data_IF_254693059284
#
_entry.id   IF_254693059284
#
_cell.length_a   1.000
_cell.length_b   1.000
_cell.length_c   1.000
_cell.angle_alpha   90.00
_cell.angle_beta   90.00
_cell.angle_gamma   90.00
#
_symmetry.space_group_name_H-M   'P 1'
#
loop_
_entity.id
_entity.type
_entity.pdbx_description
1 polymer ?
#
# COMPACT_ATOMS: atom_id res chain seq x y z
N UNK A 1 -19.75 21.57 8.91
CA UNK A 1 -19.60 20.41 9.10
C UNK A 1 -19.03 19.99 10.43
N UNK A 2 -19.97 18.98 10.89
CA UNK A 2 -19.64 18.53 12.17
C UNK A 2 -19.12 17.42 12.29
N UNK A 3 -18.00 17.42 13.13
CA UNK A 3 -17.04 16.14 13.44
C UNK A 3 -17.00 15.67 14.72
N UNK A 4 -16.53 13.68 15.08
CA UNK A 4 -16.66 13.68 16.61
C UNK A 4 -15.14 12.66 16.36
N UNK A 5 -14.69 12.67 17.06
CA UNK A 5 -13.95 11.60 17.58
C UNK A 5 -14.71 10.22 18.47
N UNK A 6 -15.21 9.28 17.83
CA UNK A 6 -16.17 8.66 18.74
C UNK A 6 -15.04 7.62 19.64
N UNK A 7 -13.72 7.20 19.31
CA UNK A 7 -12.95 6.09 20.00
C UNK A 7 -11.68 6.86 19.66
N UNK A 8 -10.84 6.38 20.44
CA UNK A 8 -8.94 6.59 20.71
C UNK A 8 -8.08 5.39 20.40
N UNK A 9 -6.81 5.50 20.09
CA UNK A 9 -5.79 4.60 20.22
C UNK A 9 -5.67 3.81 20.99
N UNK A 10 -5.91 2.70 21.47
CA UNK A 10 -5.87 1.88 22.68
C UNK A 10 -3.88 1.52 22.81
N UNK A 11 -3.43 0.98 22.30
CA UNK A 11 -2.15 0.61 22.14
C UNK A 11 -1.53 1.87 21.88
N UNK A 12 -1.77 2.74 21.59
CA UNK A 12 -0.59 3.92 21.36
C UNK A 12 -0.27 4.93 22.38
N UNK A 13 0.99 5.52 22.26
CA UNK A 13 1.15 6.78 23.65
C UNK A 13 0.84 7.68 23.26
N UNK A 14 0.27 8.19 22.17
CA UNK A 14 -0.83 9.52 22.20
C UNK A 14 -1.59 9.25 23.02
N UNK A 15 -1.78 10.24 24.42
CA UNK A 15 -2.83 10.87 24.58
C UNK A 15 -4.42 11.60 24.24
N UNK A 16 -5.49 11.38 24.64
CA UNK A 16 -6.90 11.65 24.00
C UNK A 16 -6.76 13.08 23.17
N UNK A 17 -6.03 14.16 24.34
CA UNK A 17 -6.15 15.24 24.05
C UNK A 17 -5.38 15.78 23.04
N UNK A 18 -4.01 15.02 22.62
CA UNK A 18 -3.66 14.99 21.58
C UNK A 18 -4.18 14.65 20.78
N UNK A 19 -4.57 13.32 20.69
CA UNK A 19 -5.46 13.01 19.30
C UNK A 19 -6.62 13.58 18.61
N UNK A 20 -7.56 14.49 19.68
CA UNK A 20 -8.10 15.66 19.74
C UNK A 20 -7.45 16.54 18.74
N UNK A 21 -6.59 16.61 19.41
CA UNK A 21 -5.94 18.34 18.92
C UNK A 21 -5.53 17.93 17.34
N UNK A 22 -5.01 16.82 17.05
CA UNK A 22 -4.55 16.48 15.68
C UNK A 22 -5.53 16.61 14.66
N UNK A 23 -6.54 15.85 15.15
CA UNK A 23 -8.25 15.53 14.32
C UNK A 23 -8.43 17.18 13.70
N UNK A 24 -8.54 17.99 14.69
CA UNK A 24 -8.67 19.08 14.62
C UNK A 24 -7.83 19.95 13.97
N UNK A 25 -6.38 19.73 13.65
CA UNK A 25 -5.62 20.66 12.99
C UNK A 25 -5.44 19.98 11.60
N UNK A 26 -5.71 18.75 11.35
CA UNK A 26 -5.91 18.12 10.10
C UNK A 26 -7.29 18.61 9.11
N UNK A 27 -8.10 18.93 9.83
CA UNK A 27 -9.43 19.68 9.55
C UNK A 27 -8.97 21.01 9.12
N UNK A 28 -8.60 21.52 9.92
CA UNK A 28 -8.41 23.10 10.05
C UNK A 28 -7.29 23.00 8.66
N UNK A 29 -6.90 22.68 8.07
CA UNK A 29 -5.43 22.59 7.17
C UNK A 29 -6.48 22.91 5.77
N UNK A 30 -7.86 22.03 5.75
CA UNK A 30 -8.58 22.26 4.34
C UNK A 30 -9.73 23.28 4.73
N UNK A 31 -10.11 23.94 5.80
CA UNK A 31 -10.71 24.55 6.09
C UNK A 31 -10.28 25.99 5.96
N UNK A 32 -8.71 26.26 6.23
CA UNK A 32 -7.79 27.84 6.06
C UNK A 32 -8.16 28.30 4.76
N UNK A 33 -7.81 27.24 3.82
CA UNK A 33 -8.22 27.26 2.35
C UNK A 33 -9.42 27.71 1.79
N UNK A 34 -10.41 26.89 2.28
CA UNK A 34 -11.93 26.91 1.77
C UNK A 34 -12.95 27.42 2.50
N UNK A 35 -13.96 27.84 2.00
CA UNK A 35 -15.49 28.21 2.83
C UNK A 35 -15.87 26.99 4.15
N UNK A 36 -14.86 25.58 3.99
CA UNK A 36 -15.01 24.65 4.68
C UNK A 36 -15.18 25.47 6.31
N UNK A 37 -15.67 24.70 7.25
CA UNK A 37 -15.72 24.93 8.52
C UNK A 37 -16.22 23.87 9.50
N UNK A 38 -15.26 23.26 10.42
CA UNK A 38 -15.84 22.09 11.31
C UNK A 38 -15.44 22.74 12.59
N UNK A 39 -16.63 21.71 13.17
CA UNK A 39 -16.85 21.67 14.59
C UNK A 39 -17.09 20.66 15.34
N UNK A 40 -16.03 20.40 16.74
CA UNK A 40 -16.35 18.95 17.00
C UNK A 40 -17.78 19.45 18.15
N UNK A 41 -18.33 17.95 18.26
CA UNK A 41 -19.82 17.92 18.42
C UNK A 41 -18.97 16.52 19.36
N UNK A 42 -20.41 16.73 21.10
CA UNK A 42 -20.25 15.18 21.63
C UNK A 42 -21.66 14.52 21.24
N UNK A 43 -22.39 15.29 20.60
CA UNK A 43 -23.77 14.17 19.79
C UNK A 43 -23.65 13.24 19.30
N UNK A 44 -24.49 12.33 18.92
CA UNK A 44 -24.26 11.21 17.91
C UNK A 44 -24.60 11.99 16.58
N UNK A 45 -24.82 13.15 16.59
CA UNK A 45 -25.56 13.72 15.15
C UNK A 45 -23.95 14.55 14.16
N UNK A 46 -22.99 14.26 14.20
CA UNK A 46 -21.70 14.23 13.03
C UNK A 46 -22.17 14.32 11.64
N UNK A 47 -21.12 15.02 10.82
CA UNK A 47 -21.27 14.65 9.55
C UNK A 47 -19.55 13.86 9.18
N UNK A 48 -18.61 13.77 10.13
CA UNK A 48 -17.41 13.11 9.53
C UNK A 48 -17.23 12.05 11.61
N UNK A 49 -17.43 10.82 11.19
CA UNK A 49 -17.38 10.30 12.74
C UNK A 49 -15.63 9.43 12.75
N UNK A 50 -14.95 9.75 13.45
CA UNK A 50 -13.90 9.69 13.76
C UNK A 50 -13.42 8.00 14.60
N UNK A 51 -12.69 6.97 14.21
CA UNK A 51 -12.84 5.71 14.98
C UNK A 51 -11.46 4.96 14.73
N UNK A 52 -10.96 4.68 15.89
CA UNK A 52 -9.86 4.00 15.62
C UNK A 52 -10.39 1.97 16.12
N UNK A 53 -9.70 1.76 15.09
CA UNK A 53 -10.61 -0.26 14.84
C UNK A 53 -9.61 -1.28 14.55
N UNK A 54 -10.11 -2.41 14.83
CA UNK A 54 -8.77 -3.34 14.18
C UNK A 54 -9.30 -4.45 14.05
N UNK A 55 -9.05 -4.82 12.20
CA UNK A 55 -9.63 -5.92 11.65
C UNK A 55 -10.84 -5.78 11.30
N UNK A 56 -11.85 -6.92 11.19
CA UNK A 56 -13.29 -6.72 10.86
C UNK A 56 -14.02 -5.19 11.97
N UNK A 57 -14.37 -4.08 11.56
CA UNK A 57 -15.02 -3.44 11.87
C UNK A 57 -16.46 -2.91 11.45
N UNK A 58 -16.98 -3.86 10.80
CA UNK A 58 -18.68 -3.83 10.28
C UNK A 58 -18.62 -3.15 9.11
N UNK A 59 -18.20 -2.43 8.51
CA UNK A 59 -17.98 -1.47 7.74
C UNK A 59 -18.04 -2.42 5.89
N UNK A 60 -17.47 -3.36 6.21
CA UNK A 60 -17.27 -3.99 4.77
C UNK A 60 -15.39 -4.32 4.62
N UNK A 61 -14.74 -3.04 4.98
CA UNK A 61 -13.64 -3.44 4.76
C UNK A 61 -12.25 -3.34 5.96
N UNK A 62 -12.22 -4.55 6.33
CA UNK A 62 -11.28 -4.71 7.53
C UNK A 62 -9.64 -4.56 7.68
N UNK A 63 -9.56 -4.04 8.71
CA UNK A 63 -7.76 -3.81 8.39
C UNK A 63 -6.84 -4.92 8.40
N UNK A 64 -5.92 -4.90 8.01
CA UNK A 64 -5.05 -5.79 7.67
C UNK A 64 -3.88 -5.79 9.02
N UNK A 65 -3.26 -4.74 9.64
CA UNK A 65 -2.83 -4.99 11.13
C UNK A 65 -1.59 -4.09 11.26
N UNK A 66 -0.70 -3.78 11.53
CA UNK A 66 0.79 -2.78 11.55
C UNK A 66 1.00 -3.24 10.33
N UNK A 67 1.17 -1.45 9.39
CA UNK A 67 1.75 -2.19 7.95
C UNK A 67 0.97 -2.71 7.25
N UNK A 68 -0.23 -1.67 6.21
CA UNK A 68 -0.94 -2.31 5.28
C UNK A 68 -1.96 -1.13 4.78
N UNK A 69 -3.26 -1.29 5.00
CA UNK A 69 -3.88 -0.15 4.84
C UNK A 69 -4.15 0.35 6.16
N UNK A 70 -3.08 1.76 6.84
CA UNK A 70 -3.03 2.72 7.50
C UNK A 70 -4.42 3.45 8.05
N UNK A 71 -5.65 3.40 7.12
CA UNK A 71 -6.85 4.14 7.47
C UNK A 71 -7.49 4.01 5.82
N UNK A 72 -8.82 4.38 6.05
CA UNK A 72 -9.88 4.64 5.03
C UNK A 72 -10.82 5.80 5.50
N UNK A 73 -11.52 6.31 4.65
CA UNK A 73 -12.24 6.87 4.93
C UNK A 73 -13.67 6.59 3.33
N UNK A 74 -14.81 7.20 3.58
CA UNK A 74 -16.03 7.35 2.50
C UNK A 74 -16.03 8.64 2.66
N UNK A 75 -16.27 9.02 1.13
CA UNK A 75 -16.61 10.03 0.15
C UNK A 75 -18.02 10.81 0.72
N UNK A 76 -18.30 11.80 0.83
CA UNK A 76 -19.32 12.70 1.11
C UNK A 76 -20.77 12.02 0.00
N UNK A 77 -21.87 11.88 0.43
CA UNK A 77 -23.21 10.93 0.26
C UNK A 77 -24.25 10.93 0.88
N UNK A 78 -25.31 10.40 0.48
CA UNK A 78 -26.68 10.21 1.56
C UNK A 78 -26.23 9.29 2.22
N UNK A 79 -25.22 8.28 2.58
CA UNK A 79 -25.15 6.97 3.54
C UNK A 79 -24.44 7.12 4.81
N UNK A 80 -25.12 6.22 5.41
CA UNK A 80 -24.99 6.01 7.01
C UNK A 80 -23.60 6.58 7.11
N UNK A 81 -22.79 6.10 6.56
CA UNK A 81 -21.21 6.06 6.72
C UNK A 81 -20.69 7.18 5.71
N UNK A 82 -21.13 7.90 5.17
CA UNK A 82 -20.50 8.62 4.26
C UNK A 82 -19.76 10.31 5.13
N UNK A 83 -18.80 10.57 4.88
CA UNK A 83 -17.78 11.02 5.71
C UNK A 83 -16.95 10.30 7.12
N UNK A 84 -17.45 9.37 7.55
CA UNK A 84 -16.61 8.59 8.20
C UNK A 84 -15.09 8.34 7.92
N UNK A 85 -14.32 8.27 8.97
CA UNK A 85 -13.02 7.98 8.90
C UNK A 85 -12.57 6.95 9.89
N UNK A 86 -11.91 5.78 9.46
CA UNK A 86 -11.62 4.89 10.25
C UNK A 86 -9.98 4.90 10.31
N UNK A 87 -9.39 4.78 11.63
CA UNK A 87 -7.88 4.35 11.25
C UNK A 87 -7.80 3.06 12.20
N UNK A 88 -6.46 2.38 11.79
CA UNK A 88 -6.23 1.19 12.02
C UNK A 88 -5.64 1.41 13.33
N UNK A 89 -6.07 0.83 14.39
CA UNK A 89 -5.98 0.58 16.32
C UNK A 89 -4.52 -0.02 16.03
N UNK A 90 -4.33 -0.99 15.12
CA UNK A 90 -3.30 -1.78 15.10
C UNK A 90 -1.68 -1.18 14.43
N UNK A 91 -1.99 0.06 13.98
CA UNK A 91 -0.93 1.11 13.44
C UNK A 91 0.10 1.89 14.52
N UNK A 92 1.79 1.79 14.95
CA UNK A 92 1.91 2.96 15.81
C UNK A 92 1.86 4.22 15.32
N UNK A 93 0.58 4.55 16.02
CA UNK A 93 0.28 6.14 15.88
C UNK A 93 1.61 6.52 16.41
N UNK A 94 2.22 7.85 16.22
CA UNK A 94 2.76 8.57 16.74
C UNK A 94 2.53 9.92 16.09
N UNK A 95 3.15 11.27 16.69
CA UNK A 95 3.36 12.22 16.73
C UNK A 95 4.78 13.10 16.79
N UNK A 96 5.17 14.01 15.75
CA UNK A 96 6.41 14.02 15.73
C UNK A 96 7.89 13.50 16.02
N UNK A 97 7.62 12.14 16.03
CA UNK A 97 8.48 11.27 16.10
C UNK A 97 9.61 10.89 14.68
N UNK A 98 10.98 10.58 15.27
CA UNK A 98 11.55 10.59 14.54
C UNK A 98 12.10 9.29 13.87
N UNK A 99 10.92 7.86 14.47
CA UNK A 99 11.25 6.41 14.37
C UNK A 99 10.07 6.66 12.51
N UNK A 100 10.85 5.50 11.94
CA UNK A 100 11.23 5.50 10.63
C UNK A 100 9.89 4.23 10.60
N UNK A 101 9.64 3.58 11.54
CA UNK A 101 8.50 2.89 11.62
C UNK A 101 6.93 2.74 12.42
N UNK A 102 7.08 4.56 12.88
CA UNK A 102 5.92 5.06 13.43
C UNK A 102 4.65 5.51 11.55
N UNK A 103 3.38 5.52 12.20
CA UNK A 103 2.48 6.60 11.28
C UNK A 103 2.21 7.78 11.93
N UNK A 104 2.69 8.68 11.22
CA UNK A 104 2.28 10.26 12.07
C UNK A 104 0.78 10.28 11.91
N UNK A 105 0.07 10.29 12.79
CA UNK A 105 -1.13 10.36 12.61
C UNK A 105 -2.02 11.58 12.15
N UNK A 106 -1.21 13.11 12.14
CA UNK A 106 -1.69 14.06 11.43
C UNK A 106 -1.52 13.85 10.11
N UNK A 107 -0.24 13.22 9.43
CA UNK A 107 -0.30 13.11 7.90
C UNK A 107 -1.22 12.20 7.50
N UNK A 108 -1.96 11.32 8.30
CA UNK A 108 -2.50 10.17 7.84
C UNK A 108 -4.69 10.64 7.68
N UNK A 109 -4.32 11.63 8.73
CA UNK A 109 -5.99 12.15 9.16
C UNK A 109 -6.03 13.35 8.21
N UNK A 110 -4.54 14.48 7.30
CA UNK A 110 -4.97 15.03 6.85
C UNK A 110 -5.81 14.71 5.26
N UNK A 111 -4.62 13.00 4.86
CA UNK A 111 -5.38 12.49 3.87
C UNK A 111 -6.70 12.06 3.77
N UNK A 112 -6.68 11.38 5.04
CA UNK A 112 -8.31 10.84 5.12
C UNK A 112 -9.59 11.66 4.93
N UNK A 113 -9.30 13.24 5.77
CA UNK A 113 -10.21 14.09 5.96
C UNK A 113 -10.09 14.85 4.64
N UNK A 114 -9.46 14.82 3.39
CA UNK A 114 -9.40 14.90 2.07
C UNK A 114 -10.47 13.65 1.14
N UNK A 115 -10.26 12.68 1.50
CA UNK A 115 -11.44 11.71 0.71
C UNK A 115 -13.01 11.64 1.71
N UNK A 116 -12.79 12.38 2.86
CA UNK A 116 -14.15 12.61 3.96
C UNK A 116 -14.87 13.74 3.06
N UNK A 117 -14.06 14.74 2.58
CA UNK A 117 -14.30 15.97 1.81
C UNK A 117 -14.76 15.72 -0.06
N UNK A 118 -14.08 14.49 -0.30
CA UNK A 118 -14.71 14.25 -1.69
C UNK A 118 -13.17 14.70 -2.71
N UNK A 119 -12.26 14.62 -2.26
CA UNK A 119 -10.91 14.52 -2.94
C UNK A 119 -10.67 12.80 -3.33
N UNK A 120 -10.58 12.78 -4.96
CA UNK A 120 -9.57 11.64 -4.67
C UNK A 120 -8.37 11.77 -4.83
N UNK A 121 -7.81 10.25 -4.51
CA UNK A 121 -6.36 9.87 -4.83
C UNK A 121 -5.32 10.85 -6.34
N UNK A 122 -4.63 11.50 -5.84
CA UNK A 122 -3.24 11.85 -6.46
C UNK A 122 -2.07 11.63 -6.62
N UNK A 123 -1.73 11.30 -8.47
CA UNK A 123 -0.52 10.53 -8.38
C UNK A 123 0.84 11.07 -7.89
N UNK A 124 0.86 12.25 -8.11
CA UNK A 124 1.45 13.19 -7.92
C UNK A 124 2.52 13.44 -7.04
N UNK A 125 3.82 13.04 -6.93
CA UNK A 125 4.39 12.74 -5.70
C UNK A 125 4.51 13.22 -4.77
N UNK A 126 4.40 14.55 -4.62
CA UNK A 126 4.35 15.61 -3.03
C UNK A 126 2.83 16.26 -2.87
N UNK A 127 1.77 15.14 -3.38
CA UNK A 127 0.37 15.27 -2.72
C UNK A 127 0.13 15.08 -1.48
N UNK A 128 -0.30 15.45 -0.76
CA UNK A 128 -1.04 14.58 0.57
C UNK A 128 -2.09 13.76 0.00
N UNK A 129 -3.13 14.08 -0.87
CA UNK A 129 -3.99 12.57 -1.19
C UNK A 129 -3.03 11.74 -2.43
N UNK A 130 -1.68 11.22 -1.89
CA UNK A 130 -1.08 10.45 -2.62
C UNK A 130 -1.37 8.53 -1.93
N UNK A 131 -1.86 7.83 -2.38
CA UNK A 131 -2.80 6.88 -1.57
C UNK A 131 -1.30 6.25 -0.79
N UNK A 132 -0.05 6.46 -0.81
CA UNK A 132 0.91 5.51 -0.07
C UNK A 132 0.98 7.15 1.11
N UNK A 133 0.72 6.37 2.30
CA UNK A 133 2.02 7.28 3.60
C UNK A 133 3.35 7.73 2.70
N UNK A 134 3.68 9.28 2.91
CA UNK A 134 4.94 9.55 2.67
C UNK A 134 5.56 9.85 4.17
N UNK A 135 5.51 9.70 5.57
CA UNK A 135 5.99 9.68 5.93
C UNK A 135 5.46 11.25 7.01
N UNK A 136 5.68 11.77 8.25
CA UNK A 136 5.76 12.86 8.92
C UNK A 136 5.84 14.07 7.77
N UNK A 137 4.85 14.61 8.06
CA UNK A 137 4.31 15.97 7.26
C UNK A 137 4.66 17.53 8.25
N UNK A 138 5.35 16.70 9.09
CA UNK A 138 6.16 18.50 10.31
C UNK A 138 5.18 18.81 11.34
N UNK A 139 5.30 19.99 11.38
CA UNK A 139 4.42 20.75 12.45
C UNK A 139 2.89 21.14 11.71
N UNK A 140 1.71 20.85 12.45
CA UNK A 140 0.91 21.04 12.11
C UNK A 140 0.39 22.69 12.34
N UNK A 141 0.59 23.13 12.89
CA UNK A 141 1.25 24.89 13.03
C UNK A 141 1.90 25.71 11.79
N UNK A 142 2.48 25.10 10.90
CA UNK A 142 3.00 25.14 10.05
C UNK A 142 2.61 24.33 8.21
N UNK A 143 2.08 23.26 8.75
CA UNK A 143 1.97 22.36 7.48
C UNK A 143 1.41 23.61 6.44
N UNK A 144 1.58 23.03 5.39
CA UNK A 144 0.65 24.18 3.62
C UNK A 144 0.35 22.73 3.00
N UNK A 145 -0.24 22.75 2.38
CA UNK A 145 -1.01 21.89 1.53
C UNK A 145 0.02 22.08 0.20
N UNK A 146 0.34 20.84 -0.31
CA UNK A 146 1.15 20.77 -1.85
C UNK A 146 -0.05 21.42 -3.02
N UNK A 147 0.61 22.23 -3.55
CA UNK A 147 -0.18 22.85 -4.59
C UNK A 147 -1.75 22.05 -5.51
N UNK A 148 -1.08 21.16 -5.68
CA UNK A 148 -2.23 20.05 -6.54
C UNK A 148 -3.67 19.95 -5.69
N UNK A 149 -3.11 19.45 -4.78
CA UNK A 149 -4.26 19.31 -3.31
C UNK A 149 -4.99 20.67 -3.13
N UNK A 150 -4.75 21.82 -2.94
CA UNK A 150 -5.17 23.41 -3.21
C UNK A 150 -6.16 23.41 -4.57
N UNK A 151 -5.47 23.13 -5.47
CA UNK A 151 -6.36 23.39 -6.35
C UNK A 151 -7.46 22.02 -7.05
N UNK A 152 -7.44 21.00 -6.55
CA UNK A 152 -8.52 19.67 -6.27
C UNK A 152 -9.46 20.69 -5.53
N UNK A 153 -9.03 20.91 -4.23
CA UNK A 153 -10.40 21.31 -3.09
C UNK A 153 -10.47 22.53 -3.25
N UNK A 154 -10.15 23.69 -4.08
CA UNK A 154 -11.00 24.47 -4.37
C UNK A 154 -11.51 24.31 -5.47
N UNK A 155 -11.65 23.44 -6.17
CA UNK A 155 -12.65 23.34 -7.52
C UNK A 155 -13.81 22.14 -6.63
N UNK A 156 -13.79 21.96 -5.69
CA UNK A 156 -14.90 21.31 -5.07
C UNK A 156 -15.80 22.35 -4.21
N UNK A 157 -15.11 23.10 -3.32
CA UNK A 157 -15.66 24.31 -2.84
C UNK A 157 -15.49 25.91 -2.76
N UNK A 158 -14.41 26.16 -3.75
CA UNK A 158 -14.03 27.67 -4.04
C UNK A 158 -13.03 27.72 -3.02
N UNK A 159 -12.57 29.34 -2.92
CA UNK A 159 -11.17 29.68 -2.68
C UNK A 159 -11.69 29.89 -0.95
N UNK A 160 -11.01 30.47 -0.28
CA UNK A 160 -12.00 31.37 1.19
C UNK A 160 -11.32 32.96 0.99
N UNK A 161 -12.30 33.70 0.92
CA UNK A 161 -12.31 35.16 0.84
C UNK A 161 -10.42 35.61 1.47
N UNK A 162 -10.24 35.23 3.02
CA UNK A 162 -8.94 35.54 3.18
C UNK A 162 -7.82 35.29 2.42
N UNK A 163 -7.48 34.76 1.80
CA UNK A 163 -6.46 33.54 0.74
C UNK A 163 -6.80 34.12 -0.17
N UNK A 164 -7.84 34.50 -1.11
CA UNK A 164 -8.27 35.71 -2.48
C UNK A 164 -7.20 36.46 -2.34
N UNK A 165 -6.66 37.08 -3.41
CA UNK A 165 -5.57 37.87 -3.75
C UNK A 165 -5.94 39.34 -3.89
N UNK A 166 -7.36 39.31 -4.08
CA UNK A 166 -7.84 40.84 -4.18
C UNK A 166 -8.47 41.09 -2.71
N UNK A 167 -7.98 40.28 -1.80
CA UNK A 167 -8.49 40.79 -0.09
C UNK A 167 -7.24 41.72 1.08
N UNK A 168 -7.85 42.74 1.21
CA UNK A 168 -7.23 43.43 2.09
C UNK A 168 -7.15 42.56 3.38
N UNK A 169 -6.07 42.38 4.27
CA UNK A 169 -6.17 41.95 5.43
C UNK A 169 -6.76 42.69 6.41
N UNK A 170 -8.01 41.13 6.97
CA UNK A 170 -8.59 42.21 8.17
C UNK A 170 -8.42 41.01 9.39
N UNK A 171 -7.61 41.59 10.38
CA UNK A 171 -7.03 41.06 11.40
C UNK A 171 -8.05 41.09 12.90
N UNK A 172 -8.77 40.09 13.02
CA UNK A 172 -9.16 39.48 14.06
C UNK A 172 -9.64 38.19 14.08
N UNK A 173 -9.80 37.44 15.04
CA UNK A 173 -10.35 36.81 15.92
C UNK A 173 -9.39 35.69 17.15
N UNK A 174 -8.90 36.49 18.20
CA UNK A 174 -8.42 35.05 18.99
C UNK A 174 -9.17 33.73 19.07
N UNK A 175 -8.85 32.75 18.00
CA UNK A 175 -9.86 31.87 18.56
C UNK A 175 -9.28 30.68 19.32
N UNK A 176 -9.52 29.99 20.53
CA UNK A 176 -9.06 29.25 21.31
C UNK A 176 -8.95 27.66 20.55
N UNK A 177 -8.26 27.48 19.85
CA UNK A 177 -7.28 26.45 19.30
C UNK A 177 -6.86 26.11 20.50
N UNK A 178 -6.96 24.32 20.68
CA UNK A 178 -6.39 23.10 21.16
C UNK A 178 -4.75 23.50 21.22
N UNK A 179 -4.09 23.50 22.40
CA UNK A 179 -3.19 23.03 22.69
C UNK A 179 -2.40 21.87 22.25
N UNK A 180 -1.43 22.01 21.08
CA UNK A 180 -0.33 20.66 20.70
C UNK A 180 0.17 20.66 22.35
N UNK A 181 0.38 19.43 22.48
CA UNK A 181 1.11 18.70 23.91
C UNK A 181 2.64 18.96 22.92
N UNK A 182 3.57 19.44 23.80
CA UNK A 182 4.86 19.14 23.63
C UNK A 182 5.53 17.57 24.11
N UNK A 183 6.76 17.28 23.33
CA UNK A 183 7.06 15.85 23.42
C UNK A 183 7.61 15.46 25.03
N UNK A 184 7.09 14.28 25.68
CA UNK A 184 8.02 13.85 26.31
C UNK A 184 9.24 13.08 25.72
N UNK A 185 10.53 13.26 26.72
CA UNK A 185 11.62 12.53 25.80
C UNK A 185 12.22 11.34 26.03
N UNK A 186 11.07 10.51 26.47
CA UNK A 186 10.67 9.00 27.12
C UNK A 186 10.99 8.39 25.60
N UNK A 187 12.06 8.17 24.62
CA UNK A 187 12.08 7.30 23.77
C UNK A 187 12.29 6.29 23.39
N UNK A 188 10.71 5.21 23.40
CA UNK A 188 10.21 3.78 23.50
C UNK A 188 10.86 3.03 22.53
N UNK A 189 12.27 2.64 22.48
CA UNK A 189 13.24 1.49 21.32
C UNK A 189 12.34 0.41 21.40
N UNK A 190 11.28 0.17 20.34
CA UNK A 190 10.13 -1.19 20.78
C UNK A 190 11.72 -2.25 19.29
N UNK A 191 11.90 -3.09 19.62
CA UNK A 191 12.69 -3.90 18.90
C UNK A 191 12.33 -4.24 17.51
N UNK A 192 12.91 -4.26 16.57
CA UNK A 192 12.67 -4.37 15.06
C UNK A 192 12.34 -5.66 15.06
N UNK A 193 10.99 -6.14 14.27
CA UNK A 193 10.45 -7.45 13.97
C UNK A 193 11.34 -8.36 13.03
N UNK A 194 12.03 -8.77 13.18
CA UNK A 194 12.94 -9.78 12.57
C UNK A 194 13.23 -10.70 11.21
N UNK A 195 11.61 -10.95 12.09
CA UNK A 195 11.43 -12.04 10.95
C UNK A 195 10.19 -11.57 9.89
N UNK A 196 10.75 -10.36 9.25
CA UNK A 196 9.50 -9.92 8.23
C UNK A 196 10.72 -10.62 7.30
N UNK A 197 9.76 -10.83 6.13
CA UNK A 197 10.35 -11.10 4.72
C UNK A 197 11.03 -10.18 4.06
N UNK A 198 12.35 -9.60 3.24
CA UNK A 198 12.25 -8.31 2.68
C UNK A 198 11.31 -9.12 0.99
N UNK A 199 10.73 -7.92 0.80
CA UNK A 199 10.39 -7.87 -0.29
C UNK A 199 11.27 -7.80 -1.70
N UNK A 200 12.44 -7.44 -1.51
CA UNK A 200 13.03 -7.17 -2.60
C UNK A 200 13.83 -7.99 -3.13
N UNK A 201 14.10 -9.10 -1.90
CA UNK A 201 15.08 -10.01 -2.00
C UNK A 201 14.74 -11.60 -1.34
N UNK A 202 13.81 -11.45 -1.81
CA UNK A 202 12.80 -12.66 -1.46
C UNK A 202 12.20 -13.70 -3.13
N UNK A 203 12.08 -14.80 -2.54
CA UNK A 203 10.79 -15.46 -3.23
C UNK A 203 9.74 -15.73 -2.87
N UNK A 204 8.25 -16.10 -3.27
CA UNK A 204 7.31 -15.92 -3.35
C UNK A 204 6.63 -17.58 -3.24
N UNK A 205 6.03 -18.04 -1.99
CA UNK A 205 5.36 -19.44 -2.09
C UNK A 205 4.12 -19.77 -3.02
N UNK A 206 3.15 -18.46 -3.46
CA UNK A 206 1.95 -18.20 -4.16
C UNK A 206 2.47 -16.72 -4.41
N UNK A 207 1.88 -16.79 -6.13
CA UNK A 207 1.10 -15.45 -6.87
C UNK A 207 0.14 -15.78 -6.86
N UNK A 208 -0.77 -15.25 -7.07
CA UNK A 208 -2.16 -15.02 -7.55
C UNK A 208 -3.20 -13.80 -8.10
N UNK A 209 -4.12 -13.94 -8.87
CA UNK A 209 -4.68 -12.82 -9.08
C UNK A 209 -5.68 -12.82 -8.42
N UNK A 210 -6.78 -12.18 -7.36
CA UNK A 210 -7.74 -12.00 -6.64
C UNK A 210 -8.54 -11.01 -7.19
N UNK A 211 -9.44 -10.63 -7.27
CA UNK A 211 -10.41 -9.80 -7.39
C UNK A 211 -10.01 -8.31 -8.11
N UNK A 212 -8.77 -8.60 -9.47
CA UNK A 212 -8.49 -7.98 -10.09
C UNK A 212 -6.96 -7.24 -9.70
N UNK A 213 -6.51 -7.64 -8.06
CA UNK A 213 -5.33 -7.11 -7.15
C UNK A 213 -4.42 -8.50 -7.61
N UNK A 214 -3.05 -8.17 -7.50
CA UNK A 214 -1.94 -9.28 -7.34
C UNK A 214 -1.43 -9.60 -5.47
N UNK A 215 -1.79 -10.68 -5.24
CA UNK A 215 -1.35 -11.10 -3.83
C UNK A 215 -0.01 -11.80 -4.27
N UNK A 216 0.96 -11.62 -3.22
CA UNK A 216 2.61 -12.27 -3.66
C UNK A 216 2.69 -12.60 -2.24
N UNK A 217 2.35 -13.99 -1.56
CA UNK A 217 2.46 -14.71 -0.38
C UNK A 217 3.63 -15.02 -0.20
N UNK A 218 4.07 -14.47 0.58
CA UNK A 218 5.07 -15.03 1.46
C UNK A 218 5.17 -15.74 3.48
N UNK A 219 5.42 -17.08 3.30
CA UNK A 219 5.16 -17.94 4.75
C UNK A 219 3.69 -17.03 5.11
N UNK A 220 3.87 -16.76 6.37
CA UNK A 220 2.84 -16.01 6.99
C UNK A 220 2.39 -14.98 6.59
N UNK A 221 3.05 -14.42 5.60
CA UNK A 221 2.73 -12.93 5.04
C UNK A 221 2.32 -12.86 3.53
N UNK A 222 1.95 -11.78 3.12
CA UNK A 222 1.85 -11.63 1.89
C UNK A 222 1.91 -10.11 1.78
N UNK A 223 1.96 -9.21 0.25
CA UNK A 223 2.05 -8.40 -0.20
C UNK A 223 0.97 -8.27 -1.09
N UNK A 224 0.01 -7.19 -1.61
CA UNK A 224 -1.03 -6.89 -2.80
C UNK A 224 -0.50 -5.99 -3.28
N UNK A 225 -1.17 -6.00 -4.88
CA UNK A 225 -0.68 -4.48 -5.73
C UNK A 225 -2.23 -4.64 -6.04
N UNK A 226 -2.29 -3.09 -6.23
CA UNK A 226 -3.94 -2.95 -6.77
C UNK A 226 -3.76 -3.47 -8.76
N UNK A 227 -4.83 -3.51 -9.31
CA UNK A 227 -4.78 -3.55 -10.83
C UNK A 227 -3.81 -2.94 -11.44
N UNK A 228 -3.41 -2.18 -10.70
CA UNK A 228 -2.14 -0.70 -11.53
C UNK A 228 -0.85 -1.05 -11.49
N UNK A 229 -0.85 -2.55 -10.81
CA UNK A 229 0.58 -3.33 -10.48
C UNK A 229 1.44 -2.04 -8.94
N UNK A 230 0.22 -1.16 -8.69
CA UNK A 230 0.33 -0.27 -8.12
C UNK A 230 0.65 -0.82 -6.33
N UNK A 231 1.85 -1.31 -5.73
CA UNK A 231 2.19 -2.18 -4.43
C UNK A 231 1.47 -1.40 -3.52
N UNK A 232 0.26 -2.07 -2.58
CA UNK A 232 -0.02 -0.88 -1.43
C UNK A 232 0.57 -0.59 -0.54
N UNK A 233 1.36 -2.11 0.20
CA UNK A 233 2.11 -1.45 1.38
C UNK A 233 3.72 -1.50 0.97
N UNK A 234 4.68 -1.09 1.56
CA UNK A 234 6.24 -1.86 1.60
C UNK A 234 6.14 -3.03 2.44
N UNK A 235 5.77 -3.07 3.37
CA UNK A 235 5.23 -4.28 4.50
C UNK A 235 4.69 -4.87 4.68
N UNK A 236 4.70 -6.38 4.01
CA UNK A 236 4.03 -7.11 4.15
C UNK A 236 2.70 -7.55 5.39
N UNK A 237 1.27 -7.44 5.14
CA UNK A 237 0.53 -7.99 5.44
C UNK A 237 0.54 -9.31 6.36
N UNK A 238 -0.45 -9.56 7.17
CA UNK A 238 -0.46 -11.01 7.71
C UNK A 238 -1.30 -11.93 6.92
N UNK A 239 -1.80 -13.15 6.93
CA UNK A 239 -2.34 -13.97 6.11
C UNK A 239 -3.61 -14.02 6.61
N UNK A 240 -3.61 -14.46 8.30
CA UNK A 240 -4.43 -14.92 9.06
C UNK A 240 -5.29 -13.86 9.18
N UNK A 241 -4.95 -12.44 8.96
CA UNK A 241 -5.33 -11.07 9.74
C UNK A 241 -6.96 -10.73 8.53
N UNK A 242 -6.52 -10.87 7.44
CA UNK A 242 -6.85 -10.76 5.96
C UNK A 242 -7.53 -11.94 5.70
N UNK A 243 -7.46 -12.82 5.25
CA UNK A 243 -8.07 -14.27 5.01
C UNK A 243 -8.11 -15.08 6.35
N UNK A 244 -9.60 -15.04 6.56
CA UNK A 244 -10.32 -15.81 7.70
C UNK A 244 -10.23 -17.12 7.62
N UNK A 245 -9.60 -18.21 7.96
CA UNK A 245 -10.29 -19.60 8.10
C UNK A 245 -9.27 -20.60 7.70
N UNK A 246 -7.96 -19.63 7.47
CA UNK A 246 -6.53 -20.70 7.18
C UNK A 246 -6.35 -20.85 8.85
N UNK A 247 -5.41 -21.64 8.67
CA UNK A 247 -4.91 -22.12 10.04
C UNK A 247 -3.89 -21.13 10.47
N UNK A 248 -3.86 -21.05 11.99
CA UNK A 248 -3.28 -19.76 12.86
C UNK A 248 -2.08 -20.42 12.48
N UNK A 249 -1.06 -21.59 12.49
CA UNK A 249 0.30 -21.87 12.35
C UNK A 249 0.49 -22.46 11.02
N UNK A 250 -0.20 -21.55 9.97
CA UNK A 250 0.19 -21.47 8.60
C UNK A 250 1.48 -20.99 8.14
N UNK A 251 2.26 -22.22 7.78
CA UNK A 251 3.90 -21.67 7.59
C UNK A 251 3.89 -21.03 6.24
N UNK A 252 3.55 -21.37 5.01
CA UNK A 252 3.29 -21.06 3.87
C UNK A 252 2.13 -21.43 3.12
N UNK A 253 1.86 -20.93 1.96
CA UNK A 253 0.91 -21.55 1.00
C UNK A 253 1.56 -22.04 0.05
N UNK A 254 0.85 -22.86 -1.26
CA UNK A 254 1.55 -23.75 -1.89
C UNK A 254 0.97 -23.33 -3.61
N UNK A 255 -0.44 -23.04 -3.60
CA UNK A 255 -0.82 -22.26 -4.71
C UNK A 255 -2.05 -21.50 -4.44
N UNK A 256 -2.49 -20.38 -4.76
CA UNK A 256 -3.89 -19.82 -4.62
C UNK A 256 -4.18 -19.28 -6.41
N UNK A 257 -5.11 -19.44 -6.54
CA UNK A 257 -6.17 -19.02 -7.80
C UNK A 257 -7.37 -18.59 -7.70
N UNK A 258 -8.36 -17.35 -8.54
CA UNK A 258 -9.49 -17.31 -8.51
C UNK A 258 -10.22 -18.03 -9.69
N UNK A 259 -11.41 -18.76 -9.17
CA UNK A 259 -12.18 -19.25 -9.96
C UNK A 259 -12.84 -18.56 -11.25
N UNK A 260 -13.09 -18.56 -12.52
CA UNK A 260 -13.38 -17.82 -13.62
C UNK A 260 -14.90 -17.66 -13.45
N UNK A 261 -15.68 -19.10 -12.79
CA UNK A 261 -16.82 -19.49 -12.88
C UNK A 261 -17.96 -18.72 -11.99
N UNK A 262 -17.12 -18.46 -10.71
CA UNK A 262 -18.04 -18.30 -9.49
C UNK A 262 -17.05 -16.81 -8.62
N UNK A 263 -16.08 -16.62 -8.83
CA UNK A 263 -14.91 -15.62 -8.62
C UNK A 263 -14.44 -16.01 -6.63
N UNK A 264 -15.26 -17.17 -6.66
CA UNK A 264 -14.13 -18.18 -5.05
C UNK A 264 -12.63 -18.27 -5.71
N UNK A 265 -11.77 -17.94 -4.04
CA UNK A 265 -10.61 -18.26 -4.21
C UNK A 265 -10.23 -19.32 -3.70
N UNK A 266 -9.47 -19.91 -4.53
CA UNK A 266 -8.91 -20.97 -3.84
C UNK A 266 -7.51 -21.44 -3.38
N UNK A 267 -7.55 -21.90 -2.02
CA UNK A 267 -6.24 -21.63 -1.64
C UNK A 267 -5.44 -23.30 -0.96
N UNK A 268 -4.37 -23.48 -1.62
CA UNK A 268 -3.67 -24.89 -1.45
C UNK A 268 -2.60 -24.78 -0.40
N UNK A 269 -2.40 -25.78 0.54
CA UNK A 269 -2.05 -25.95 1.19
C UNK A 269 -1.44 -27.67 1.81
N UNK A 270 -0.35 -28.10 1.59
CA UNK A 270 -0.10 -29.60 1.33
C UNK A 270 -1.02 -30.66 0.35
N UNK A 271 -1.76 -31.34 1.65
CA UNK A 271 -3.24 -32.61 0.44
C UNK A 271 -4.04 -31.91 0.87
N UNK A 272 -4.39 -30.61 1.20
CA UNK A 272 -5.92 -29.83 1.72
C UNK A 272 -5.96 -28.84 0.62
N UNK A 273 -7.34 -28.02 0.40
CA UNK A 273 -7.68 -26.76 0.07
C UNK A 273 -8.69 -26.40 0.44
N UNK A 274 -8.86 -24.94 0.62
CA UNK A 274 -9.77 -24.22 1.32
C UNK A 274 -10.07 -23.31 0.03
N UNK A 275 -11.78 -23.05 0.04
CA UNK A 275 -12.80 -22.23 -0.55
C UNK A 275 -12.93 -20.97 0.21
N UNK A 276 -12.59 -20.00 -0.59
CA UNK A 276 -13.13 -18.17 0.20
C UNK A 276 -14.23 -18.10 -0.64
N UNK A 277 -15.26 -16.84 -0.13
CA UNK A 277 -15.76 -16.36 -0.20
C UNK A 277 -15.88 -14.92 0.14
N UNK A 278 -15.38 -14.11 -0.57
CA UNK A 278 -14.79 -12.66 0.11
C UNK A 278 -13.45 -13.10 0.73
N UNK A 279 -13.47 -12.30 2.14
CA UNK A 279 -12.27 -12.83 3.24
C UNK A 279 -12.28 -14.00 3.77
N UNK A 280 -13.65 -14.42 3.75
CA UNK A 280 -13.75 -16.11 4.76
C UNK A 280 -13.97 -17.30 4.14
N UNK A 281 -13.51 -18.10 4.99
CA UNK A 281 -13.58 -19.82 4.17
C UNK A 281 -15.44 -19.79 4.30
N UNK A 282 -15.45 -20.86 3.20
CA UNK A 282 -16.61 -21.26 3.04
C UNK A 282 -16.92 -22.43 4.01
N UNK A 283 -18.44 -22.90 4.53
CA UNK A 283 -18.47 -23.80 5.45
C UNK A 283 -17.99 -25.31 4.89
N UNK A 284 -17.25 -26.39 5.52
CA UNK A 284 -17.03 -28.03 5.04
C UNK A 284 -15.54 -27.89 4.64
N UNK A 285 -15.06 -26.84 4.80
CA UNK A 285 -13.42 -27.10 4.11
C UNK A 285 -12.49 -26.79 5.58
N UNK A 286 -11.30 -27.33 5.56
CA UNK A 286 -10.46 -27.76 4.40
C UNK A 286 -11.15 -28.98 3.91
N UNK A 287 -10.57 -29.74 2.60
CA UNK A 287 -11.02 -31.05 1.59
C UNK A 287 -9.97 -30.89 1.62
N UNK A 288 -9.66 -32.64 0.81
CA UNK A 288 -8.46 -33.20 0.59
C UNK A 288 -8.45 -32.48 -1.27
N UNK A 289 -7.10 -32.44 -1.32
CA UNK A 289 -6.68 -31.90 -2.97
C UNK A 289 -7.30 -33.15 -3.88
N UNK A 290 -7.58 -34.60 -3.59
CA UNK A 290 -8.54 -35.72 -3.89
C UNK A 290 -9.54 -35.51 -4.95
N UNK A 291 -10.13 -34.31 -4.84
CA UNK A 291 -11.83 -33.82 -4.67
C UNK A 291 -11.44 -33.03 -6.24
N UNK A 292 -9.70 -32.92 -6.90
CA UNK A 292 -10.03 -32.42 -7.67
C UNK A 292 -9.25 -33.51 -8.91
N UNK A 293 -9.11 -35.08 -8.31
CA UNK A 293 -8.33 -35.57 -8.95
C UNK A 293 -6.82 -35.29 -8.68
N UNK A 294 -6.11 -34.41 -7.65
CA UNK A 294 -4.69 -34.24 -8.05
C UNK A 294 -3.91 -35.34 -6.87
N UNK A 295 -2.80 -35.55 -7.23
CA UNK A 295 -1.24 -35.94 -6.19
C UNK A 295 -1.48 -35.75 -5.09
N UNK A 296 -1.15 -36.79 -4.05
CA UNK A 296 -0.85 -35.89 -2.41
C UNK A 296 0.31 -35.34 -2.63
N UNK A 297 0.74 -34.64 -1.27
CA UNK A 297 1.95 -33.55 -1.77
C UNK A 297 2.13 -32.36 -2.45
N UNK A 298 0.57 -31.88 -2.13
CA UNK A 298 0.77 -30.49 -2.88
C UNK A 298 0.80 -30.09 -4.10
N UNK A 299 0.79 -29.04 -4.39
CA UNK A 299 0.64 -28.45 -5.83
C UNK A 299 1.62 -27.31 -5.79
N UNK A 300 2.37 -27.11 -7.20
CA UNK A 300 3.53 -26.16 -7.13
C UNK A 300 3.10 -24.95 -7.24
N UNK A 301 1.82 -24.82 -8.81
CA UNK A 301 1.54 -23.24 -9.35
C UNK A 301 0.11 -23.67 -9.25
N UNK A 302 -1.21 -22.61 -9.25
CA UNK A 302 -2.24 -22.74 -10.12
C UNK A 302 -3.22 -22.05 -10.83
N UNK A 303 -3.36 -21.81 -11.60
CA UNK A 303 -4.45 -20.32 -12.46
C UNK A 303 -5.26 -20.93 -13.60
N UNK A 304 -6.47 -19.89 -13.39
CA UNK A 304 -6.85 -20.24 -14.74
C UNK A 304 -6.83 -19.20 -15.67
N UNK A 305 -6.77 -20.41 -17.18
CA UNK A 305 -6.25 -19.54 -17.88
C UNK A 305 -8.10 -19.34 -19.23
N UNK A 306 -7.85 -17.73 -19.24
CA UNK A 306 -9.02 -17.01 -19.78
C UNK A 306 -9.41 -17.69 -21.30
N UNK A 307 -7.97 -17.92 -22.02
CA UNK A 307 -8.21 -18.52 -23.51
C UNK A 307 -9.65 -19.72 -23.93
N UNK A 308 -9.07 -20.47 -22.81
CA UNK A 308 -10.61 -21.69 -22.55
C UNK A 308 -11.25 -22.02 -21.63
N UNK A 309 -10.88 -20.97 -20.60
CA UNK A 309 -11.72 -21.50 -19.68
C UNK A 309 -11.80 -22.56 -18.36
N UNK A 310 -10.36 -23.26 -18.47
CA UNK A 310 -9.41 -24.22 -17.98
C UNK A 310 -8.97 -23.69 -16.70
N UNK A 311 -8.73 -23.98 -15.61
CA UNK A 311 -8.11 -24.42 -14.35
C UNK A 311 -6.74 -24.89 -14.97
N UNK A 312 -5.43 -24.79 -14.55
CA UNK A 312 -4.21 -25.68 -14.93
C UNK A 312 -3.53 -26.29 -13.39
N UNK A 313 -3.19 -27.24 -13.23
CA UNK A 313 -2.00 -26.99 -11.95
C UNK A 313 -0.89 -27.79 -12.42
N UNK A 314 0.10 -27.53 -11.70
CA UNK A 314 1.40 -27.88 -12.12
C UNK A 314 2.17 -28.81 -10.67
N UNK A 315 2.95 -29.54 -10.16
CA UNK A 315 3.47 -30.22 -10.09
C UNK A 315 4.71 -30.59 -10.39
N UNK A 316 6.10 -30.47 -10.09
CA UNK A 316 7.40 -31.21 -10.29
C UNK A 316 7.53 -30.56 -11.69
N UNK A 317 7.48 -31.70 -12.90
CA UNK A 317 7.62 -31.42 -14.44
C UNK A 317 6.04 -31.91 -14.82
N UNK A 318 5.17 -31.98 -14.21
CA UNK A 318 4.07 -32.40 -14.79
C UNK A 318 2.93 -31.31 -14.38
N UNK A 319 1.45 -31.20 -15.15
CA UNK A 319 1.08 -30.70 -15.09
C UNK A 319 -0.53 -31.17 -15.73
N UNK A 320 -1.95 -30.79 -15.02
CA UNK A 320 -3.09 -31.19 -15.05
C UNK A 320 -3.18 -29.89 -15.82
N UNK A 321 -4.95 -30.71 -16.63
CA UNK A 321 -5.76 -29.47 -16.58
C UNK A 321 -7.31 -29.74 -16.03
N UNK A 322 -7.67 -29.01 -15.91
CA UNK A 322 -9.24 -29.01 -14.95
C UNK A 322 -10.30 -28.15 -15.28
N UNK A 323 -11.98 -28.64 -15.56
CA UNK A 323 -13.01 -28.03 -15.70
C UNK A 323 -13.92 -27.97 -14.89
N UNK A 324 -13.75 -26.68 -14.50
CA UNK A 324 -14.23 -25.87 -13.12
C UNK A 324 -15.91 -25.75 -13.30
N UNK A 325 -16.67 -26.12 -14.24
CA UNK A 325 -17.77 -26.45 -14.55
C UNK A 325 -17.98 -27.28 -14.54
N UNK A 326 -17.50 -28.39 -15.34
CA UNK A 326 -17.85 -29.93 -14.89
C UNK A 326 -17.39 -30.52 -13.40
N UNK A 327 -16.27 -29.63 -12.67
CA UNK A 327 -15.73 -30.57 -11.65
C UNK A 327 -14.81 -31.62 -12.02
N UNK A 328 -14.15 -31.95 -13.23
CA UNK A 328 -13.07 -32.75 -13.27
C UNK A 328 -12.26 -33.06 -14.09
N UNK A 329 -10.76 -33.63 -14.14
CA UNK A 329 -9.77 -33.37 -14.60
C UNK A 329 -10.01 -33.63 -16.24
N UNK A 330 -9.66 -33.01 -17.16
CA UNK A 330 -9.79 -33.06 -18.77
C UNK A 330 -9.23 -34.62 -18.80
N UNK A 331 -9.00 -35.60 -20.01
CA UNK A 331 -8.76 -36.74 -20.24
C UNK A 331 -7.66 -36.63 -21.18
N UNK A 332 -6.51 -37.49 -20.69
CA UNK A 332 -5.09 -37.42 -21.25
C UNK A 332 -4.27 -36.49 -20.08
N UNK A 333 -4.59 -36.09 -19.22
CA UNK A 333 -3.69 -35.70 -17.81
C UNK A 333 -3.57 -36.61 -16.95
N UNK A 334 -2.54 -36.39 -16.10
CA UNK A 334 -1.30 -35.27 -16.06
C UNK A 334 -0.48 -35.67 -17.42
N UNK A 335 -0.17 -34.27 -17.95
CA UNK A 335 1.21 -34.26 -19.39
C UNK A 335 2.10 -33.49 -18.84
N UNK A 336 3.62 -34.40 -19.20
CA UNK A 336 5.22 -33.72 -19.15
C UNK A 336 4.91 -33.26 -20.15
N UNK A 337 4.72 -33.03 -21.44
CA UNK A 337 4.86 -31.86 -22.30
C UNK A 337 4.53 -30.46 -22.14
N UNK A 338 5.17 -29.43 -21.44
CA UNK A 338 4.54 -28.36 -21.17
C UNK A 338 4.20 -27.44 -22.18
N UNK A 339 2.78 -27.06 -22.16
CA UNK A 339 2.04 -26.47 -23.13
C UNK A 339 2.91 -25.13 -23.38
N UNK A 340 3.24 -24.09 -22.81
CA UNK A 340 4.14 -22.78 -23.13
C UNK A 340 5.75 -23.32 -23.28
N UNK A 341 6.35 -22.89 -24.50
CA UNK A 341 7.75 -22.61 -24.44
C UNK A 341 8.19 -21.83 -23.93
N UNK A 342 9.58 -22.13 -23.69
CA UNK A 342 10.41 -20.84 -22.88
C UNK A 342 10.06 -20.79 -21.80
N UNK A 343 8.79 -20.92 -20.77
CA UNK A 343 8.71 -21.38 -19.50
C UNK A 343 9.57 -22.27 -18.76
N UNK A 344 10.34 -21.97 -17.40
CA UNK A 344 10.97 -22.97 -17.02
C UNK A 344 10.22 -24.01 -16.09
N UNK A 345 10.45 -25.17 -15.52
CA UNK A 345 10.04 -26.22 -14.96
C UNK A 345 11.10 -26.72 -14.03
N UNK A 346 10.50 -26.70 -12.59
CA UNK A 346 9.05 -26.85 -11.87
C UNK A 346 8.97 -24.64 -11.89
N UNK A 347 7.63 -24.72 -11.41
CA UNK A 347 7.70 -23.21 -11.47
C UNK A 347 7.15 -23.31 -9.44
N UNK A 348 7.21 -21.78 -9.35
CA UNK A 348 7.10 -21.35 -8.00
C UNK A 348 5.58 -20.65 -7.97
N UNK A 349 5.08 -20.39 -8.70
CA UNK A 349 3.56 -20.52 -9.11
C UNK A 349 3.35 -20.04 -10.38
N UNK A 350 1.93 -19.60 -10.91
CA UNK A 350 1.48 -19.37 -12.16
C UNK A 350 0.37 -18.11 -11.89
N UNK A 351 -0.05 -16.98 -12.43
CA UNK A 351 -1.09 -16.22 -12.37
C UNK A 351 -1.28 -16.05 -13.74
N UNK A 352 -2.93 -15.41 -14.09
CA UNK A 352 -3.46 -14.79 -15.41
C UNK A 352 -3.57 -12.78 -14.72
N UNK A 353 -2.70 -12.25 -15.43
CA UNK A 353 -3.19 -11.08 -14.95
C UNK A 353 -4.28 -9.74 -15.61
N UNK A 354 -4.53 -8.68 -14.91
CA UNK A 354 -5.43 -7.90 -15.44
C UNK A 354 -5.44 -7.28 -17.06
N UNK A 355 -4.21 -8.01 -17.79
CA UNK A 355 -3.98 -7.63 -19.69
C UNK A 355 -4.19 -8.39 -20.16
N UNK A 356 -4.81 -9.05 -19.36
CA UNK A 356 -4.82 -10.50 -20.47
C UNK A 356 -4.27 -11.82 -20.42
N UNK A 357 -2.99 -11.29 -20.52
CA UNK A 357 -1.07 -12.17 -20.30
C UNK A 357 -1.13 -13.29 -19.32
N UNK A 358 -0.33 -14.26 -19.41
CA UNK A 358 -0.54 -15.52 -18.42
C UNK A 358 1.42 -15.20 -17.93
N UNK A 359 1.27 -15.39 -16.55
CA UNK A 359 2.82 -15.04 -16.26
C UNK A 359 3.08 -15.91 -15.27
N UNK A 360 4.53 -16.49 -15.67
CA UNK A 360 4.63 -17.79 -14.71
C UNK A 360 5.88 -16.98 -13.52
N UNK A 361 5.65 -17.32 -12.69
CA UNK A 361 7.11 -17.02 -11.52
C UNK A 361 7.90 -18.80 -11.42
N UNK A 362 9.33 -18.40 -10.75
CA UNK A 362 10.37 -19.21 -10.62
C UNK A 362 11.38 -18.31 -9.80
N UNK A 363 11.82 -18.44 -8.20
CA UNK A 363 12.38 -17.94 -7.63
C UNK A 363 12.31 -16.46 -7.70
N UNK A 364 13.51 -15.26 -8.09
CA UNK A 364 13.74 -14.06 -7.99
C UNK A 364 12.76 -13.18 -9.72
N UNK A 365 12.41 -13.97 -10.48
CA UNK A 365 12.47 -14.06 -12.04
C UNK A 365 10.73 -14.35 -12.12
N UNK A 366 10.16 -13.75 -13.63
CA UNK A 366 9.30 -14.01 -13.73
C UNK A 366 9.24 -14.13 -15.76
N UNK A 367 8.19 -14.62 -16.30
CA UNK A 367 7.93 -14.83 -17.79
C UNK A 367 6.71 -14.37 -18.02
N UNK A 368 6.47 -14.13 -19.33
CA UNK A 368 5.18 -13.06 -19.67
C UNK A 368 4.72 -13.95 -20.64
N UNK A 369 3.89 -14.32 -21.32
CA UNK A 369 3.30 -15.38 -22.15
C UNK A 369 1.86 -13.88 -22.72
N UNK A 370 1.40 -13.69 -23.65
CA UNK A 370 0.60 -13.07 -24.31
C UNK A 370 -0.58 -14.19 -23.98
N UNK A 371 -2.25 -13.86 -24.27
CA UNK A 371 -3.43 -13.97 -24.84
C UNK A 371 -3.32 -15.13 -25.81
N UNK A 372 -3.61 -16.54 -25.87
CA UNK A 372 -3.11 -17.44 -27.00
C UNK A 372 -2.23 -17.66 -27.71
N UNK A 373 -1.00 -17.01 -27.17
CA UNK A 373 0.50 -17.18 -27.28
C UNK A 373 0.53 -18.65 -26.33
N UNK A 374 1.57 -19.51 -26.94
CA UNK A 374 2.18 -20.64 -26.51
C UNK A 374 3.57 -20.47 -26.03
N UNK A 375 4.16 -19.60 -26.38
CA UNK A 375 5.45 -19.34 -25.85
C UNK A 375 5.87 -17.69 -25.09
N UNK A 376 6.93 -17.80 -24.16
CA UNK A 376 7.24 -16.61 -23.48
C UNK A 376 7.96 -15.78 -24.36
N UNK A 377 7.61 -14.40 -24.09
CA UNK A 377 7.46 -13.21 -24.69
C UNK A 377 9.38 -13.40 -24.46
N UNK A 378 9.82 -12.32 -25.93
CA UNK A 378 11.06 -12.47 -25.72
C UNK A 378 11.64 -11.01 -25.05
N UNK A 379 12.79 -11.54 -24.23
CA UNK A 379 13.11 -10.53 -23.23
C UNK A 379 12.84 -11.14 -22.04
N UNK A 380 12.13 -12.11 -21.91
CA UNK A 380 11.91 -12.89 -20.44
C UNK A 380 13.31 -13.90 -19.98
N UNK A 381 13.38 -13.98 -18.54
CA UNK A 381 12.78 -13.74 -17.56
C UNK A 381 13.10 -12.08 -17.22
N UNK A 382 12.17 -11.31 -16.70
CA UNK A 382 12.35 -10.10 -16.00
C UNK A 382 12.58 -10.62 -14.25
N UNK A 383 12.59 -9.74 -13.57
CA UNK A 383 12.50 -9.43 -11.97
C UNK A 383 11.44 -9.10 -11.55
N UNK A 384 11.00 -9.82 -10.45
CA UNK A 384 9.93 -9.80 -9.54
C UNK A 384 9.89 -8.23 -8.76
N UNK A 385 11.07 -8.27 -8.27
CA UNK A 385 11.68 -7.16 -7.21
C UNK A 385 11.44 -5.85 -7.84
N UNK A 386 11.76 -5.44 -8.95
CA UNK A 386 12.04 -4.46 -9.74
C UNK A 386 10.15 -4.24 -10.76
N UNK A 387 9.68 -5.37 -11.31
CA UNK A 387 8.64 -5.40 -11.84
C UNK A 387 7.12 -4.94 -11.06
N UNK A 388 7.40 -5.67 -9.71
CA UNK A 388 5.77 -5.50 -9.06
C UNK A 388 6.37 -5.14 -7.57
N UNK A 389 7.21 -5.06 -7.06
CA UNK A 389 7.50 -5.04 -5.61
C UNK A 389 8.38 -3.62 -5.64
N UNK A 390 8.72 -2.76 -6.49
CA UNK A 390 9.06 -0.94 -6.43
C UNK A 390 10.27 -1.43 -5.54
N UNK A 391 11.33 -2.28 -6.21
CA UNK A 391 12.81 -2.43 -6.03
C UNK A 391 13.45 -1.74 -7.08
N UNK A 392 14.40 -0.94 -6.37
CA UNK A 392 15.75 -0.47 -7.03
C UNK A 392 16.62 -1.84 -7.23
N UNK A 393 17.32 -1.33 -8.39
CA UNK A 393 18.39 -2.70 -8.50
C UNK A 393 19.77 -3.10 -7.45
N UNK A 394 20.12 -1.67 -7.04
CA UNK A 394 20.67 -2.06 -5.58
C UNK A 394 19.75 -2.99 -4.43
N UNK A 395 19.03 -2.93 -4.13
CA UNK A 395 17.71 -3.71 -3.21
C UNK A 395 17.24 -4.98 -3.67
N UNK A 396 17.27 -5.41 -4.75
CA UNK A 396 16.57 -6.19 -5.65
C UNK A 396 18.18 -7.23 -5.95
N UNK A 397 19.44 -6.74 -5.93
CA UNK A 397 20.45 -7.48 -6.19
C UNK A 397 21.21 -8.05 -4.96
N UNK A 398 20.84 -7.26 -4.24
CA UNK A 398 21.25 -7.62 -2.50
C UNK A 398 21.38 -9.27 -2.25
N UNK A 399 22.29 -9.85 -1.64
CA UNK A 399 22.21 -11.43 -1.51
C UNK A 399 21.42 -11.22 -0.09
N UNK A 400 20.67 -12.24 0.25
CA UNK A 400 20.05 -12.59 1.33
C UNK A 400 21.15 -12.32 2.18
N UNK A 401 19.96 -11.58 3.75
CA UNK A 401 20.76 -10.64 4.59
C UNK A 401 21.91 -11.48 5.42
N UNK A 402 22.89 -12.36 5.27
CA UNK A 402 23.75 -12.50 6.02
C UNK A 402 24.48 -11.48 6.55
N UNK A 403 24.48 -10.98 7.57
CA UNK A 403 24.94 -10.07 8.54
C UNK A 403 26.08 -8.71 7.86
N UNK A 404 25.29 -7.77 7.65
CA UNK A 404 25.94 -6.43 7.65
C UNK A 404 26.82 -6.31 7.39
N UNK A 405 27.17 -5.20 6.15
CA UNK A 405 28.21 -3.87 6.30
C UNK A 405 27.63 -2.90 5.06
N UNK A 406 27.48 -1.57 4.87
CA UNK A 406 27.41 -0.26 4.30
C UNK A 406 28.62 -0.26 2.96
N UNK A 407 28.37 0.04 1.80
CA UNK A 407 27.55 0.93 1.07
C UNK A 407 27.56 0.74 -0.13
N UNK A 408 26.81 1.89 -0.76
CA UNK A 408 25.68 3.10 -0.52
C UNK A 408 26.09 3.97 -2.12
N UNK A 409 25.79 4.22 -3.16
CA UNK A 409 25.62 5.25 -3.87
C UNK A 409 24.07 5.87 -4.68
N UNK A 410 24.15 6.93 -5.18
CA UNK A 410 22.99 6.91 -5.98
C UNK A 410 22.99 6.92 -7.16
N UNK A 411 21.84 7.40 -8.35
CA UNK A 411 21.34 8.12 -8.77
C UNK A 411 19.83 8.16 -9.06
N UNK A 412 19.11 9.06 -10.15
CA UNK A 412 18.04 10.23 -10.68
C UNK A 412 17.51 9.77 -11.75
N UNK A 413 15.83 9.67 -11.64
CA UNK A 413 15.08 9.28 -12.72
C UNK A 413 14.51 10.68 -13.70
N UNK A 414 13.23 9.86 -14.55
CA UNK A 414 12.38 10.09 -15.44
C UNK A 414 11.35 8.89 -16.11
N UNK A 415 10.52 9.70 -16.46
CA UNK A 415 8.92 10.12 -16.61
C UNK A 415 7.86 9.41 -17.23
N UNK A 416 6.68 9.71 -16.30
CA UNK A 416 5.10 9.94 -16.60
C UNK A 416 4.83 8.70 -18.23
N UNK A 417 3.77 8.66 -18.16
CA UNK A 417 2.22 9.24 -18.20
C UNK A 417 1.27 8.48 -18.06
N UNK A 418 -0.17 8.81 -17.43
CA UNK A 418 -1.23 8.78 -17.00
C UNK A 418 -2.34 7.94 -17.43
N UNK A 419 -3.15 7.45 -17.21
CA UNK A 419 -4.71 7.10 -17.52
C UNK A 419 -6.03 6.73 -16.50
N UNK A 420 -7.19 7.20 -17.34
CA UNK A 420 -8.29 7.29 -16.55
C UNK A 420 -9.13 6.08 -15.98
N UNK A 421 -9.92 6.46 -15.34
CA UNK A 421 -11.11 5.36 -14.30
C UNK A 421 -12.41 5.12 -15.45
N UNK A 422 -12.91 3.99 -14.55
CA UNK A 422 -14.26 3.86 -14.69
C UNK A 422 -15.50 2.73 -13.61
N UNK A 423 -15.56 3.52 -12.51
CA UNK A 423 -16.50 3.15 -11.55
C UNK A 423 -16.83 1.59 -11.18
N UNK A 424 -16.48 1.79 -9.74
CA UNK A 424 -17.15 1.50 -8.31
C UNK A 424 -17.22 1.67 -7.16
N UNK A 425 -18.38 1.42 -6.43
CA UNK A 425 -18.32 2.38 -5.46
C UNK A 425 -16.76 2.88 -4.53
N UNK A 426 -16.92 4.24 -4.19
CA UNK A 426 -15.30 4.21 -3.40
C UNK A 426 -15.69 4.90 -2.19
N UNK A 427 -14.51 3.81 -1.76
CA UNK A 427 -13.63 3.83 -0.15
C UNK A 427 -12.28 4.05 -0.93
N UNK A 428 -12.08 4.60 -0.44
CA UNK A 428 -10.31 5.24 -0.66
C UNK A 428 -9.72 4.82 0.83
N UNK A 429 -8.03 4.67 0.49
CA UNK A 429 -7.58 4.21 2.07
C UNK A 429 -5.68 4.49 1.86
N UNK A 430 -5.21 4.85 2.64
CA UNK A 430 -4.56 5.40 2.46
C UNK A 430 -3.56 3.75 2.84
N UNK A 431 -2.11 4.07 2.61
CA UNK A 431 -1.29 2.83 3.42
C UNK A 431 0.14 2.94 3.16
N UNK A 432 0.95 2.41 4.08
CA UNK A 432 1.98 2.63 4.05
C UNK A 432 2.95 2.55 3.59
N UNK A 433 3.76 3.78 3.73
CA UNK A 433 4.95 3.88 2.34
C UNK A 433 6.03 4.65 3.68
N UNK A 434 7.37 3.92 2.95
CA UNK A 434 8.65 4.55 3.76
C UNK A 434 9.57 5.34 2.52
N UNK A 435 9.97 6.22 2.70
CA UNK A 435 11.02 7.60 1.89
C UNK A 435 12.05 7.71 2.44
N UNK A 436 13.28 7.29 1.93
CA UNK A 436 14.43 7.50 2.85
C UNK A 436 14.78 9.00 2.81
N UNK A 437 14.71 9.39 3.88
CA UNK A 437 15.20 11.11 4.07
C UNK A 437 15.99 11.69 3.72
N UNK A 438 16.47 12.33 2.96
CA UNK A 438 18.18 12.95 2.02
C UNK A 438 18.14 14.31 3.26
N UNK A 439 19.13 13.89 3.85
CA UNK A 439 19.57 15.02 4.81
C UNK A 439 20.66 15.93 4.01
N UNK A 440 20.61 17.14 3.85
CA UNK A 440 21.42 18.08 3.33
C UNK A 440 22.36 18.88 4.27
N UNK A 441 23.54 18.37 4.40
CA UNK A 441 25.02 19.08 4.65
C UNK A 441 24.80 20.54 4.75
N UNK A 442 24.44 21.33 5.90
CA UNK A 442 25.08 23.05 6.31
C UNK A 442 26.30 23.05 5.96
N UNK A 443 27.27 23.83 4.79
CA UNK A 443 28.27 23.89 4.94
C UNK A 443 28.79 25.02 5.72
N UNK A 444 29.24 24.95 6.46
CA UNK A 444 30.46 25.87 7.70
C UNK A 444 31.58 25.89 6.61
N UNK A 445 31.72 26.88 6.29
CA UNK A 445 32.88 27.87 5.80
C UNK A 445 34.26 27.89 7.10
N UNK A 446 35.15 27.21 7.03
CA UNK A 446 36.31 27.54 7.56
C UNK A 446 37.47 28.14 6.84
N UNK A 447 37.35 29.13 7.01
CA UNK A 447 38.81 30.06 6.23
C UNK A 447 40.12 29.37 6.75
N UNK A 448 41.09 29.00 5.58
CA UNK A 448 42.07 28.78 6.12
C UNK A 448 43.31 29.40 5.20
N UNK A 449 44.36 30.63 5.79
CA UNK A 449 45.18 31.28 4.85
C UNK A 449 46.09 30.41 4.33
N UNK A 450 46.77 30.69 3.28
CA UNK A 450 47.93 30.27 2.52
C UNK A 450 48.26 31.52 1.76
N UNK A 451 49.75 33.06 1.87
CA UNK A 451 50.24 33.40 1.13
C UNK A 451 50.65 32.90 0.44
N UNK A 452 50.48 33.15 -0.73
CA UNK A 452 52.15 33.90 -1.74
C UNK A 452 51.58 34.89 -2.44
N UNK A 453 52.48 35.67 -2.55
CA UNK A 453 52.40 37.32 -2.74
C UNK A 453 52.76 37.44 -4.19
N UNK A 454 52.62 38.34 -5.18
CA UNK A 454 52.89 39.47 -6.01
C UNK A 454 52.78 39.32 -7.55
N UNK A 455 52.05 39.78 -8.01
CA UNK A 455 52.54 40.86 -9.36
C UNK A 455 51.41 41.40 -10.03
N UNK A 456 51.24 42.77 -9.60
CA UNK A 456 50.68 43.46 -10.82
C UNK A 456 49.95 43.84 -11.71
N UNK A 457 48.96 44.15 -12.59
CA UNK A 457 48.26 45.72 -12.28
C UNK A 457 47.00 46.00 -12.51
N UNK A 458 46.63 47.15 -12.24
CA UNK A 458 45.76 47.95 -12.90
C UNK A 458 44.57 48.14 -13.59
N UNK A 459 43.45 48.15 -14.05
CA UNK A 459 42.92 49.39 -13.60
C UNK A 459 41.83 49.58 -13.11
N UNK A 460 40.89 50.54 -12.97
CA UNK A 460 39.65 51.20 -12.43
C UNK A 460 38.11 51.08 -12.98
N UNK A 461 37.43 50.83 -12.10
CA UNK A 461 36.08 51.84 -11.94
C UNK A 461 35.03 51.38 -12.39
N UNK A 462 33.94 50.95 -12.11
CA UNK A 462 32.29 51.83 -12.07
C UNK A 462 31.75 51.21 -13.19
N UNK A 463 30.31 50.73 -12.69
CA UNK A 463 29.60 50.97 -11.98
C UNK A 463 27.80 51.97 -12.70
N UNK A 464 27.04 51.32 -13.09
CA UNK A 464 25.87 51.72 -12.88
C UNK A 464 24.75 50.69 -13.03
#
# INVERSE_FOLDING_TARGET
LYFRVRTFPKESHLGHDTVRALMYYALKVWSDITPLNFHEVAGNNADIQIDFSKADHNDGYPFDGPGGTVAHAFFPGDHHTAGDTHFDDDEYWTFRSSDAHGMDLFAVAVHEFGHAIGLTHISAIESIMRPYYQGPVGDPLKYDLPYEDKVRIWQLYGVRESVSPTAKPEVSKTDDHPILPELPDNRSTVPLRRDVPNRCNTHFDAVAQIRGEAFFFKGKYFWRLTRNKHLVSLQPAQIHRFWRGLPLNLDSLDAVYERTSDHKIVFFKGDRYWVFKDNNVEEGYPRPISDFGLPLGGIDAAFSWAHNDKTYFFKDNLYWRYDDHERRMDPGYPSETILWKGIPSPLDDAMRWSDGASYFFRGKEYWKVLDSDLEAQPGYPQSIARDWLVCSDMQADSPEAAGSSRTGARSKPGQHDESRSGNGYEVCSCTSGTLALRVHPVLRLTASLMLTAVWTTALLCVAL
#
